data_IF_330210114722
#
_entry.id   IF_330210114722
#
_cell.length_a   1.000
_cell.length_b   1.000
_cell.length_c   1.000
_cell.angle_alpha   90.00
_cell.angle_beta   90.00
_cell.angle_gamma   90.00
#
_symmetry.space_group_name_H-M   'P 1'
#
loop_
_entity.id
_entity.type
_entity.pdbx_description
1 polymer ?
#
# COMPACT_ATOMS: atom_id res chain seq x y z
N UNK A 1 76.39 19.33 -23.80
CA UNK A 1 76.30 17.91 -23.37
C UNK A 1 74.88 18.14 -22.31
N UNK A 2 73.82 17.65 -23.12
CA UNK A 2 72.54 17.47 -22.98
C UNK A 2 72.41 15.70 -22.62
N UNK A 3 71.88 15.62 -21.64
CA UNK A 3 71.33 13.80 -21.38
C UNK A 3 69.93 14.28 -21.34
N UNK A 4 69.39 12.94 -22.73
CA UNK A 4 68.26 12.84 -22.71
C UNK A 4 67.31 12.10 -21.88
N UNK A 5 66.16 13.12 -21.51
CA UNK A 5 65.47 12.18 -20.44
C UNK A 5 64.54 11.13 -21.59
N UNK A 6 64.69 9.87 -20.62
CA UNK A 6 64.33 8.92 -21.73
C UNK A 6 62.32 8.83 -21.14
N UNK A 7 62.48 7.96 -22.41
CA UNK A 7 60.91 7.54 -22.31
C UNK A 7 60.10 6.47 -20.83
N UNK A 8 59.16 7.25 -20.77
CA UNK A 8 58.20 6.77 -19.49
C UNK A 8 57.51 5.41 -20.27
N UNK A 9 57.37 4.12 -20.46
CA UNK A 9 57.02 3.02 -21.24
C UNK A 9 55.72 3.42 -20.79
N UNK A 10 54.93 3.26 -21.82
CA UNK A 10 53.23 3.36 -21.58
C UNK A 10 52.54 1.79 -20.88
N UNK A 11 53.42 0.85 -20.78
CA UNK A 11 52.68 -0.44 -19.94
C UNK A 11 52.78 0.64 -18.40
N UNK A 12 54.13 1.06 -18.12
CA UNK A 12 53.84 1.86 -16.47
C UNK A 12 52.70 2.82 -16.01
N UNK A 13 52.32 3.70 -17.43
CA UNK A 13 51.35 4.22 -17.08
C UNK A 13 50.44 3.55 -17.25
N UNK A 14 50.05 2.68 -18.03
CA UNK A 14 48.60 1.95 -18.06
C UNK A 14 48.41 1.67 -16.69
N UNK A 15 49.37 0.65 -16.14
CA UNK A 15 49.59 0.08 -14.87
C UNK A 15 48.94 0.71 -13.96
N UNK A 16 49.75 1.91 -13.87
CA UNK A 16 49.54 3.13 -12.60
C UNK A 16 47.99 3.57 -13.11
N UNK A 17 46.83 3.81 -14.12
CA UNK A 17 45.69 3.62 -14.20
C UNK A 17 45.18 2.58 -13.67
N UNK A 18 45.36 1.41 -14.10
CA UNK A 18 44.55 0.19 -13.69
C UNK A 18 44.75 0.16 -12.09
N UNK A 19 45.76 0.62 -11.51
CA UNK A 19 45.93 0.69 -9.73
C UNK A 19 44.70 1.49 -9.48
N UNK A 20 45.11 2.67 -10.23
CA UNK A 20 44.19 3.96 -9.75
C UNK A 20 42.45 3.85 -9.85
N UNK A 21 42.30 2.82 -11.34
CA UNK A 21 40.51 2.54 -10.92
C UNK A 21 40.44 1.65 -10.48
N UNK A 22 41.26 1.01 -9.98
CA UNK A 22 41.23 -0.18 -8.83
C UNK A 22 41.49 0.33 -7.20
N UNK A 23 41.66 1.16 -6.52
CA UNK A 23 41.73 1.89 -6.29
C UNK A 23 40.25 2.65 -5.64
N UNK A 24 40.61 3.38 -6.35
CA UNK A 24 38.93 4.16 -6.76
C UNK A 24 37.48 3.41 -6.31
N UNK A 25 37.41 1.92 -6.94
CA UNK A 25 36.45 1.23 -6.92
C UNK A 25 36.51 0.82 -5.85
N UNK A 26 37.45 0.11 -5.02
CA UNK A 26 37.55 -0.54 -3.68
C UNK A 26 37.22 0.88 -2.88
N UNK A 27 37.20 2.14 -3.13
CA UNK A 27 37.00 3.09 -2.05
C UNK A 27 35.82 3.28 -2.40
N UNK A 28 35.07 3.50 -3.76
CA UNK A 28 33.70 3.35 -3.51
C UNK A 28 33.01 1.77 -2.86
N UNK A 29 33.70 0.81 -3.08
CA UNK A 29 32.80 -0.53 -2.40
C UNK A 29 33.19 -0.30 -0.65
N UNK A 30 33.90 0.08 -0.43
CA UNK A 30 34.39 0.51 0.89
C UNK A 30 33.56 1.54 1.97
N UNK A 31 33.36 2.61 0.68
CA UNK A 31 32.27 4.29 1.38
C UNK A 31 30.87 3.76 1.28
N UNK A 32 30.82 2.34 0.42
CA UNK A 32 29.10 2.25 0.84
C UNK A 32 28.67 1.51 2.13
N UNK A 33 28.45 2.45 3.35
CA UNK A 33 27.84 1.97 4.69
C UNK A 33 26.96 1.00 4.47
N UNK A 34 27.25 -0.01 4.62
CA UNK A 34 26.15 -1.19 4.67
C UNK A 34 25.68 -1.30 5.70
N UNK A 35 24.18 0.43 5.21
CA UNK A 35 23.68 0.13 6.42
C UNK A 35 22.68 -1.02 6.80
N UNK A 36 23.18 -1.91 7.74
CA UNK A 36 22.23 -3.04 8.25
C UNK A 36 20.87 -2.62 7.88
N UNK A 37 19.99 -3.79 7.40
CA UNK A 37 18.70 -3.69 7.14
C UNK A 37 18.15 -3.13 8.45
N UNK A 38 16.94 -2.40 8.54
CA UNK A 38 16.56 -1.81 9.87
C UNK A 38 15.14 -3.30 10.29
N UNK A 39 15.47 -3.35 11.23
CA UNK A 39 14.58 -4.42 11.25
C UNK A 39 13.09 -3.87 11.16
N UNK A 40 11.80 -4.65 10.77
CA UNK A 40 10.94 -4.17 10.33
C UNK A 40 10.11 -4.24 11.88
N UNK A 41 9.21 -3.56 11.69
CA UNK A 41 8.00 -2.84 12.39
C UNK A 41 6.50 -3.05 12.03
N UNK A 42 5.66 -2.72 12.97
CA UNK A 42 4.19 -2.53 11.95
C UNK A 42 4.06 -1.44 12.43
N UNK A 43 3.16 -0.42 11.48
CA UNK A 43 2.70 0.45 11.89
C UNK A 43 0.75 0.44 11.56
N UNK A 44 0.17 0.98 12.53
CA UNK A 44 -1.22 0.99 12.38
C UNK A 44 -2.32 1.97 13.42
N UNK A 45 -3.58 2.07 13.17
CA UNK A 45 -4.43 3.05 13.86
C UNK A 45 -4.52 2.07 15.25
N UNK A 46 -4.16 2.94 16.00
CA UNK A 46 -4.19 2.29 17.85
C UNK A 46 -5.17 3.30 17.98
N UNK A 47 -6.21 2.63 18.89
CA UNK A 47 -7.49 3.30 19.54
C UNK A 47 -8.45 3.44 18.60
N UNK A 48 -9.27 2.89 17.75
CA UNK A 48 -9.65 3.10 16.28
C UNK A 48 -11.16 3.51 16.72
N UNK A 49 -11.46 3.37 17.88
CA UNK A 49 -13.10 3.95 18.20
C UNK A 49 -13.24 4.86 19.07
N UNK A 50 -12.22 5.89 19.34
CA UNK A 50 -12.34 6.61 20.68
C UNK A 50 -11.29 8.04 19.91
N UNK A 51 -9.80 7.54 19.92
CA UNK A 51 -8.85 8.73 19.79
C UNK A 51 -7.56 7.95 18.90
N UNK A 52 -8.08 7.87 17.94
CA UNK A 52 -7.69 7.35 16.68
C UNK A 52 -6.36 8.43 16.42
N UNK A 53 -4.92 7.56 16.47
CA UNK A 53 -3.53 8.17 16.20
C UNK A 53 -2.83 6.98 15.30
N UNK A 54 -1.47 7.01 14.71
CA UNK A 54 -0.51 6.04 14.63
C UNK A 54 0.31 5.38 15.25
N UNK A 55 0.22 4.17 15.85
CA UNK A 55 1.00 3.76 16.46
C UNK A 55 1.88 2.27 15.68
N UNK A 56 3.07 2.00 16.34
CA UNK A 56 4.21 1.08 15.90
C UNK A 56 4.36 0.28 16.58
N UNK A 57 4.69 -1.10 16.53
CA UNK A 57 4.87 -2.29 17.41
C UNK A 57 5.85 -3.32 16.56
N UNK A 58 7.33 -3.55 17.37
CA UNK A 58 7.71 -5.01 16.39
C UNK A 58 7.51 -5.62 16.39
N UNK A 59 7.99 -6.81 15.78
CA UNK A 59 7.08 -8.03 14.76
C UNK A 59 7.01 -9.38 16.00
N UNK A 60 7.81 -9.15 17.22
CA UNK A 60 7.31 -9.80 18.42
C UNK A 60 6.57 -9.21 19.25
N UNK A 61 5.82 -8.33 18.57
CA UNK A 61 4.31 -7.29 19.87
C UNK A 61 5.18 -6.38 20.75
N UNK A 62 6.79 -6.42 20.64
CA UNK A 62 6.99 -5.38 21.78
C UNK A 62 7.27 -4.12 21.74
N UNK A 63 8.29 -3.41 21.79
CA UNK A 63 8.27 -1.53 21.71
C UNK A 63 7.24 -1.11 21.45
N UNK A 64 6.06 -1.41 21.55
CA UNK A 64 4.19 -0.59 21.07
C UNK A 64 5.10 1.13 21.48
N UNK A 65 4.71 1.62 20.45
CA UNK A 65 4.97 3.47 20.43
C UNK A 65 3.71 3.94 20.22
N UNK A 66 2.92 5.19 19.97
CA UNK A 66 2.68 6.17 19.62
C UNK A 66 3.50 6.92 18.96
N UNK A 67 2.89 6.58 17.51
CA UNK A 67 3.97 7.97 16.51
C UNK A 67 3.64 9.60 16.92
N UNK A 68 2.10 8.70 16.85
CA UNK A 68 1.55 10.68 16.53
C UNK A 68 0.78 11.42 17.48
N UNK A 69 0.69 12.79 17.69
CA UNK A 69 -0.42 12.82 18.91
C UNK A 69 -1.05 14.40 17.73
N UNK A 70 -2.11 14.17 17.63
CA UNK A 70 -2.94 14.92 16.68
C UNK A 70 -3.86 16.05 17.53
N UNK A 71 -4.28 16.79 17.27
CA UNK A 71 -5.15 17.84 17.46
C UNK A 71 -6.62 17.36 16.77
N UNK A 72 -6.77 16.19 16.02
CA UNK A 72 -7.93 15.68 15.24
C UNK A 72 -7.83 14.07 15.68
N UNK A 73 -8.57 13.37 14.53
CA UNK A 73 -8.75 12.17 14.38
C UNK A 73 -7.74 11.38 13.09
N UNK A 74 -6.90 10.89 13.55
CA UNK A 74 -6.12 9.76 12.18
C UNK A 74 -6.88 8.76 11.83
N UNK A 75 -7.70 8.77 10.71
CA UNK A 75 -8.45 7.56 10.11
C UNK A 75 -7.48 6.52 9.24
N UNK A 76 -6.65 7.39 8.47
CA UNK A 76 -5.47 6.43 7.30
C UNK A 76 -4.22 6.99 7.37
N UNK A 77 -3.72 6.20 6.57
CA UNK A 77 -2.20 6.78 6.44
C UNK A 77 -1.33 5.75 5.65
N UNK A 78 0.02 6.09 5.14
CA UNK A 78 0.76 5.28 4.36
C UNK A 78 2.40 5.48 4.24
N UNK A 79 2.86 4.41 4.10
CA UNK A 79 4.53 4.40 4.58
C UNK A 79 5.21 4.71 3.68
N UNK A 80 6.23 5.36 3.30
CA UNK A 80 7.05 5.69 2.48
C UNK A 80 7.91 4.30 2.28
N UNK A 81 8.15 4.66 0.32
CA UNK A 81 8.74 2.93 0.47
C UNK A 81 9.85 2.68 0.75
N UNK A 82 10.96 3.38 1.41
CA UNK A 82 12.26 3.03 1.79
C UNK A 82 11.66 3.37 3.77
N UNK A 83 10.81 3.16 4.05
CA UNK A 83 10.09 3.37 5.74
C UNK A 83 10.44 4.49 6.04
N UNK A 84 10.86 5.05 5.77
CA UNK A 84 11.78 6.45 6.47
C UNK A 84 10.64 7.32 7.46
N UNK A 85 9.36 8.02 6.50
CA UNK A 85 8.79 8.30 6.50
C UNK A 85 6.74 7.93 6.49
N UNK A 86 6.03 8.60 7.72
CA UNK A 86 4.38 8.22 7.21
C UNK A 86 3.73 9.57 6.68
N UNK A 87 2.91 9.47 5.55
CA UNK A 87 1.46 10.27 5.08
C UNK A 87 0.64 10.04 6.23
N UNK A 88 -0.06 10.98 6.07
CA UNK A 88 -1.44 10.75 7.22
C UNK A 88 -2.59 11.71 7.19
N UNK A 89 -3.61 11.20 6.96
CA UNK A 89 -4.86 12.21 7.31
C UNK A 89 -5.27 12.97 8.55
N UNK A 90 -5.35 13.75 9.16
CA UNK A 90 -6.07 14.33 10.19
C UNK A 90 -7.04 15.18 9.86
N UNK A 91 -8.39 14.29 11.14
CA UNK A 91 -9.43 15.05 10.48
C UNK A 91 -9.93 16.20 11.86
N UNK A 92 -10.35 17.06 11.51
CA UNK A 92 -10.58 18.13 12.23
C UNK A 92 -12.65 17.96 12.62
N UNK A 93 -12.93 18.55 13.65
CA UNK A 93 -13.92 18.32 13.92
C UNK A 93 -14.80 19.29 13.19
N UNK A 94 -14.34 20.37 12.80
CA UNK A 94 -15.71 21.03 11.50
C UNK A 94 -15.44 20.26 10.22
N UNK A 95 -15.18 19.26 10.14
CA UNK A 95 -15.35 18.49 8.91
C UNK A 95 -14.66 18.01 7.92
N UNK A 96 -13.15 19.08 8.17
CA UNK A 96 -11.96 18.84 6.98
C UNK A 96 -10.96 18.26 6.98
N UNK A 97 -9.98 18.23 6.24
CA UNK A 97 -8.72 17.37 7.68
C UNK A 97 -7.77 18.08 6.49
N UNK A 98 -6.39 17.29 6.78
CA UNK A 98 -5.23 18.10 6.26
C UNK A 98 -4.38 17.15 6.33
N UNK A 99 -3.54 16.86 4.96
CA UNK A 99 -2.31 15.50 5.23
C UNK A 99 -1.13 16.11 5.73
N UNK A 100 -0.60 15.12 6.68
CA UNK A 100 0.82 15.62 7.64
C UNK A 100 1.52 14.65 7.70
N UNK A 101 2.90 15.11 7.48
CA UNK A 101 4.02 13.48 7.41
C UNK A 101 4.79 13.63 8.86
N UNK A 102 5.06 12.38 9.20
CA UNK A 102 6.14 12.23 10.30
C UNK A 102 6.92 10.92 9.95
N UNK A 103 8.18 11.07 10.72
CA UNK A 103 9.50 10.36 11.02
C UNK A 103 8.70 8.80 11.09
N UNK A 104 9.45 8.16 10.73
CA UNK A 104 9.33 6.33 11.37
C UNK A 104 9.28 6.49 12.59
N UNK A 105 10.09 7.14 13.64
CA UNK A 105 10.29 7.39 14.80
C UNK A 105 9.83 7.97 15.53
N UNK A 106 8.46 8.85 15.23
CA UNK A 106 7.78 9.81 15.55
C UNK A 106 8.52 11.25 15.39
N UNK A 107 8.22 12.13 16.09
CA UNK A 107 8.59 13.45 16.43
C UNK A 107 7.55 14.45 15.93
N UNK A 108 8.35 16.07 15.56
CA UNK A 108 7.54 16.88 14.93
C UNK A 108 7.16 16.53 13.32
N UNK A 109 5.51 16.36 13.58
CA UNK A 109 4.61 16.37 12.57
C UNK A 109 4.97 17.43 11.52
N UNK A 110 4.88 17.44 10.61
CA UNK A 110 5.34 18.63 9.41
C UNK A 110 3.39 18.46 8.54
N UNK A 111 2.90 19.88 8.35
CA UNK A 111 1.75 19.34 7.34
C UNK A 111 2.16 19.83 6.00
N UNK A 112 2.05 18.32 5.30
CA UNK A 112 2.04 18.39 3.71
C UNK A 112 1.10 19.34 2.84
N UNK A 113 0.09 18.74 3.13
CA UNK A 113 -1.31 19.44 2.09
C UNK A 113 -2.27 20.11 2.97
N UNK A 114 -2.51 21.62 2.87
CA UNK A 114 -3.96 21.79 3.58
C UNK A 114 -4.85 22.02 2.76
N UNK A 115 -6.24 21.48 3.33
CA UNK A 115 -7.48 20.85 2.02
C UNK A 115 -8.34 22.05 2.24
N UNK A 116 -8.27 22.95 3.23
CA UNK A 116 -9.16 23.88 3.88
C UNK A 116 -10.34 23.33 4.03
N UNK A 117 -11.30 23.62 3.43
CA UNK A 117 -13.11 23.19 3.85
C UNK A 117 -12.93 21.42 3.37
N UNK A 118 -11.73 21.10 2.56
CA UNK A 118 -12.27 19.54 1.89
C UNK A 118 -11.99 18.51 3.24
N UNK A 119 -12.24 17.38 2.63
CA UNK A 119 -11.47 16.40 3.12
C UNK A 119 -10.54 15.58 2.05
N UNK A 120 -9.13 15.72 2.54
CA UNK A 120 -8.51 14.73 2.45
C UNK A 120 -8.78 13.49 3.04
N UNK A 121 -8.02 12.31 2.11
CA UNK A 121 -8.75 10.81 2.51
C UNK A 121 -7.59 9.95 1.73
N UNK A 122 -7.42 8.82 2.10
CA UNK A 122 -6.46 7.85 1.73
C UNK A 122 -5.28 8.17 0.91
N UNK A 123 -4.39 8.56 1.87
CA UNK A 123 -3.20 8.94 1.13
C UNK A 123 -2.00 8.03 0.48
N UNK A 124 -1.43 7.30 -0.76
CA UNK A 124 -0.81 6.50 -1.10
C UNK A 124 0.82 7.04 -2.01
N UNK A 125 1.24 6.58 -1.28
CA UNK A 125 2.99 6.73 -1.87
C UNK A 125 3.21 6.22 -3.29
N UNK A 126 3.83 6.92 -3.83
CA UNK A 126 4.60 6.07 -5.17
C UNK A 126 5.59 5.11 -4.89
N UNK A 127 6.00 3.86 -5.32
CA UNK A 127 6.74 3.20 -4.65
C UNK A 127 8.67 3.55 -5.18
N UNK A 128 8.81 4.43 -6.05
CA UNK A 128 9.97 5.21 -6.04
C UNK A 128 10.20 6.20 -5.30
N UNK A 129 8.58 6.43 -4.37
CA UNK A 129 9.10 7.62 -3.28
C UNK A 129 8.57 9.10 -3.57
N UNK A 130 8.60 9.76 -4.80
CA UNK A 130 8.80 10.70 -5.66
C UNK A 130 7.11 11.26 -5.62
N UNK A 131 6.52 11.13 -5.39
CA UNK A 131 4.57 11.31 -5.31
C UNK A 131 3.88 10.81 -4.22
N UNK A 132 2.85 11.54 -3.75
CA UNK A 132 1.67 11.32 -2.94
C UNK A 132 0.47 11.59 -3.29
N UNK A 133 -0.15 10.58 -4.00
CA UNK A 133 -1.55 10.61 -4.10
C UNK A 133 -2.40 10.53 -3.19
N UNK A 134 -3.34 11.32 -3.35
CA UNK A 134 -5.14 10.84 -2.02
C UNK A 134 -6.25 11.64 -2.50
N UNK A 135 -7.19 10.98 -2.42
CA UNK A 135 -8.41 11.88 -2.64
C UNK A 135 -8.61 12.60 -1.68
N UNK A 136 -9.46 14.08 -2.73
CA UNK A 136 -9.76 14.81 -2.00
C UNK A 136 -11.57 15.30 -2.24
N UNK A 137 -12.43 15.18 -1.33
CA UNK A 137 -13.70 14.96 -0.94
C UNK A 137 -14.14 16.61 -0.61
N UNK A 138 -15.16 17.02 -1.46
CA UNK A 138 -15.70 18.71 -1.53
C UNK A 138 -16.83 18.15 -0.95
N UNK A 139 -17.98 18.23 -0.02
CA UNK A 139 -18.91 18.64 1.06
C UNK A 139 -19.41 19.60 0.36
N UNK A 140 -20.41 19.70 -0.46
CA UNK A 140 -21.54 21.11 -0.52
C UNK A 140 -22.74 20.72 -0.02
N UNK A 141 -23.90 21.52 0.07
CA UNK A 141 -25.26 21.17 0.72
C UNK A 141 -25.98 19.90 -0.15
N UNK A 142 -25.69 20.21 -1.33
CA UNK A 142 -26.57 19.64 -2.50
C UNK A 142 -25.72 18.38 -3.35
N UNK A 143 -24.51 18.69 -3.27
CA UNK A 143 -23.28 17.82 -3.93
C UNK A 143 -22.21 17.22 -3.15
N UNK A 144 -21.55 16.13 -3.80
CA UNK A 144 -20.06 15.78 -3.33
C UNK A 144 -19.21 15.91 -4.07
N UNK A 145 -18.31 16.03 -4.27
CA UNK A 145 -17.10 16.10 -5.45
C UNK A 145 -16.07 15.32 -4.97
N UNK A 146 -15.82 14.01 -5.57
CA UNK A 146 -14.67 13.27 -5.31
C UNK A 146 -13.55 13.68 -6.19
N UNK A 147 -12.64 13.27 -5.90
CA UNK A 147 -11.39 13.55 -6.75
C UNK A 147 -10.09 13.01 -6.25
N UNK A 148 -9.09 12.89 -7.12
CA UNK A 148 -7.78 12.49 -6.58
C UNK A 148 -7.05 13.72 -7.08
N UNK A 149 -6.12 14.04 -6.30
CA UNK A 149 -4.81 14.84 -6.57
C UNK A 149 -3.57 14.08 -5.87
N UNK A 150 -2.12 14.86 -6.93
CA UNK A 150 -1.26 14.40 -6.45
C UNK A 150 -0.26 15.59 -5.87
N UNK A 151 0.66 15.33 -4.74
CA UNK A 151 1.60 15.76 -4.33
C UNK A 151 3.52 15.35 -4.90
N UNK A 152 3.47 16.07 -5.22
CA UNK A 152 4.75 16.12 -5.54
C UNK A 152 5.64 16.43 -4.72
N UNK A 153 6.32 15.40 -3.60
CA UNK A 153 7.09 14.87 -2.95
C UNK A 153 8.85 15.51 -2.76
N UNK A 154 9.61 14.73 -3.59
CA UNK A 154 10.64 14.77 -4.27
C UNK A 154 11.05 15.27 -5.67
N UNK A 155 10.49 14.86 -6.67
CA UNK A 155 9.99 15.46 -8.23
C UNK A 155 8.78 16.03 -8.69
N UNK A 156 8.83 16.85 -9.72
CA UNK A 156 8.32 18.13 -10.47
C UNK A 156 7.56 17.06 -11.09
N UNK A 157 6.22 17.08 -11.12
CA UNK A 157 4.53 16.42 -12.15
C UNK A 157 5.14 16.79 -13.30
N UNK A 158 5.16 16.09 -14.10
CA UNK A 158 5.26 15.54 -15.71
C UNK A 158 4.47 16.91 -16.35
N UNK A 159 4.94 17.28 -17.44
CA UNK A 159 4.49 18.68 -18.38
C UNK A 159 2.97 17.67 -18.72
N UNK A 160 2.23 19.24 -18.27
CA UNK A 160 0.85 18.72 -18.94
C UNK A 160 0.21 17.67 -17.76
N UNK A 161 0.61 17.55 -16.47
CA UNK A 161 -0.54 17.31 -15.56
C UNK A 161 -1.50 17.85 -15.24
N UNK A 162 -2.46 17.68 -14.93
CA UNK A 162 -3.70 18.43 -14.87
C UNK A 162 -3.66 19.08 -13.80
N UNK A 163 -3.78 20.59 -13.70
CA UNK A 163 -3.95 21.63 -12.87
C UNK A 163 -5.14 21.07 -11.71
N UNK A 164 -6.30 20.92 -12.28
CA UNK A 164 -7.33 20.12 -11.96
C UNK A 164 -7.07 18.77 -11.13
N UNK A 165 -8.72 18.60 -10.46
CA UNK A 165 -8.54 17.14 -9.32
C UNK A 165 -9.62 16.21 -10.38
N UNK A 166 -8.45 15.06 -10.34
CA UNK A 166 -9.09 13.69 -11.45
C UNK A 166 -9.93 13.42 -10.81
N UNK A 167 -11.31 12.91 -11.73
CA UNK A 167 -12.46 12.27 -10.70
C UNK A 167 -12.14 10.85 -10.77
N UNK A 168 -11.94 10.79 -9.50
CA UNK A 168 -12.49 9.77 -8.54
C UNK A 168 -12.05 9.61 -7.06
N UNK A 169 -11.41 8.17 -6.19
CA UNK A 169 -11.13 8.05 -5.31
C UNK A 169 -10.28 6.71 -4.94
N UNK A 170 -9.49 6.90 -4.17
CA UNK A 170 -9.06 5.35 -3.04
C UNK A 170 -7.48 5.31 -4.32
N UNK A 171 -6.63 6.28 -4.41
CA UNK A 171 -5.53 6.38 -5.29
C UNK A 171 -4.70 5.05 -4.96
N UNK A 172 -4.28 4.42 -5.71
CA UNK A 172 -3.22 3.27 -5.85
C UNK A 172 -1.78 3.10 -6.90
N UNK A 173 -1.03 3.56 -6.95
CA UNK A 173 0.56 3.52 -7.80
C UNK A 173 0.61 2.15 -8.46
N UNK A 174 0.67 1.93 -9.27
CA UNK A 174 1.15 0.90 -10.35
C UNK A 174 2.81 0.36 -9.45
N UNK A 175 3.38 -1.04 -9.33
CA UNK A 175 4.77 -1.00 -8.69
C UNK A 175 5.77 -0.22 -9.49
N UNK A 176 5.65 -0.21 -10.48
CA UNK A 176 6.81 0.26 -11.67
C UNK A 176 6.89 1.73 -11.41
N UNK A 177 5.81 2.88 -10.71
CA UNK A 177 5.22 4.31 -10.48
C UNK A 177 5.03 4.66 -11.66
N UNK A 178 4.49 3.98 -12.76
CA UNK A 178 4.24 4.80 -13.85
C UNK A 178 2.68 5.33 -14.13
N UNK A 179 2.25 4.38 -13.57
CA UNK A 179 0.41 4.14 -13.54
C UNK A 179 -0.24 5.03 -11.91
N UNK A 180 -1.03 5.13 -11.98
CA UNK A 180 -2.30 5.53 -10.89
C UNK A 180 -3.55 4.88 -11.11
N UNK A 181 -3.77 3.92 -10.69
CA UNK A 181 -5.44 3.45 -10.07
C UNK A 181 -5.94 4.11 -9.75
N UNK A 182 -7.76 4.52 -9.69
CA UNK A 182 -8.29 5.15 -8.73
C UNK A 182 -10.07 4.92 -9.19
N UNK A 183 -11.08 4.41 -8.20
CA UNK A 183 -12.06 4.30 -8.33
C UNK A 183 -12.76 5.50 -9.02
N UNK A 184 -13.71 5.11 -9.89
CA UNK A 184 -14.64 6.37 -10.24
C UNK A 184 -15.94 5.50 -9.65
N UNK A 185 -16.28 6.18 -8.40
CA UNK A 185 -17.85 5.33 -7.80
C UNK A 185 -19.04 6.25 -9.01
N UNK A 186 -19.12 7.18 -9.29
CA UNK A 186 -20.31 7.70 -10.19
C UNK A 186 -20.37 7.76 -11.25
N UNK A 187 -19.51 6.84 -12.14
CA UNK A 187 -19.17 6.38 -13.17
C UNK A 187 -19.21 4.96 -13.48
N UNK A 188 -18.89 4.14 -12.95
CA UNK A 188 -18.91 2.47 -12.95
C UNK A 188 -17.47 2.33 -13.03
N UNK A 189 -16.54 2.82 -13.08
CA UNK A 189 -15.12 2.08 -13.55
C UNK A 189 -13.89 2.50 -12.32
N UNK A 190 -12.70 1.39 -13.23
CA UNK A 190 -11.41 2.10 -12.59
C UNK A 190 -10.87 3.06 -13.71
N UNK A 191 -10.13 4.37 -13.14
CA UNK A 191 -9.34 5.34 -13.81
C UNK A 191 -7.95 4.73 -13.65
N UNK A 192 -7.32 4.65 -14.92
CA UNK A 192 -5.96 4.17 -14.91
C UNK A 192 -4.83 5.49 -15.76
N UNK A 193 -4.25 6.34 -14.64
CA UNK A 193 -3.70 6.92 -15.65
C UNK A 193 -2.41 7.17 -15.59
N UNK A 194 -1.77 6.87 -17.08
CA UNK A 194 -0.29 7.08 -17.43
C UNK A 194 0.73 8.14 -16.99
N UNK A 195 1.40 8.28 -16.20
CA UNK A 195 1.65 9.42 -15.49
C UNK A 195 2.50 10.30 -16.19
N UNK A 196 3.46 10.04 -17.49
CA UNK A 196 4.29 10.64 -18.09
C UNK A 196 3.97 10.91 -19.23
N UNK A 197 2.52 10.38 -19.83
CA UNK A 197 1.99 10.84 -20.81
C UNK A 197 0.30 11.51 -20.66
N UNK A 198 -0.04 11.62 -19.52
CA UNK A 198 -1.52 12.03 -18.93
C UNK A 198 -2.43 11.20 -19.74
N UNK A 199 -1.96 10.17 -20.66
CA UNK A 199 -2.89 8.98 -21.37
C UNK A 199 -3.72 8.54 -20.28
N UNK A 200 -5.24 8.37 -20.55
CA UNK A 200 -5.88 7.61 -19.30
C UNK A 200 -6.78 5.99 -20.02
N UNK A 201 -6.72 4.86 -19.16
CA UNK A 201 -7.20 4.04 -20.02
C UNK A 201 -8.74 4.09 -18.67
N UNK A 202 -9.45 3.01 -19.07
CA UNK A 202 -10.91 2.83 -18.07
C UNK A 202 -11.33 1.56 -18.30
N UNK A 203 -11.17 0.65 -16.87
CA UNK A 203 -11.85 -0.54 -17.19
C UNK A 203 -13.64 -0.64 -16.61
N UNK A 204 -14.06 -1.10 -16.81
CA UNK A 204 -15.46 -0.63 -16.71
C UNK A 204 -16.10 -2.01 -15.91
N UNK A 205 -16.52 -1.46 -14.14
CA UNK A 205 -17.04 -2.74 -13.26
C UNK A 205 -18.17 -2.45 -12.90
N UNK A 206 -19.05 -3.05 -12.14
CA UNK A 206 -20.29 -2.76 -11.40
C UNK A 206 -20.57 -2.11 -10.29
N UNK A 207 -19.11 -2.16 -9.41
CA UNK A 207 -18.98 -2.04 -8.26
C UNK A 207 -17.62 -1.60 -7.87
N UNK A 208 -16.61 -0.18 -8.59
CA UNK A 208 -15.55 -0.53 -7.95
C UNK A 208 -15.07 -0.31 -6.27
N UNK A 209 -14.37 -1.43 -6.11
CA UNK A 209 -13.38 -1.67 -4.79
C UNK A 209 -12.34 -1.69 -4.61
N UNK A 210 -11.45 -1.45 -3.57
CA UNK A 210 -10.26 -1.19 -3.91
C UNK A 210 -9.21 -1.72 -4.59
N UNK A 211 -8.77 -1.35 -5.24
CA UNK A 211 -7.52 -1.57 -6.62
C UNK A 211 -6.09 -2.42 -6.17
N UNK A 212 -5.80 -3.35 -6.80
CA UNK A 212 -4.34 -3.96 -6.53
C UNK A 212 -4.01 -4.83 -7.24
N UNK A 213 -2.87 -3.76 -7.76
CA UNK A 213 -1.81 -4.31 -8.74
C UNK A 213 -1.30 -5.47 -8.10
N UNK A 214 -1.03 -6.25 -9.73
CA UNK A 214 0.18 -7.23 -9.60
C UNK A 214 1.22 -6.57 -9.86
N UNK A 215 2.16 -7.49 -9.63
CA UNK A 215 3.87 -7.25 -9.82
C UNK A 215 4.27 -6.80 -11.09
N UNK A 216 3.69 -7.33 -11.77
CA UNK A 216 3.66 -6.52 -13.29
C UNK A 216 3.50 -5.60 -14.03
N UNK A 217 2.77 -4.70 -13.35
CA UNK A 217 2.13 -3.01 -13.36
C UNK A 217 1.26 -3.57 -14.66
N UNK A 218 1.01 -4.76 -15.28
CA UNK A 218 0.19 -4.85 -16.23
C UNK A 218 -1.63 -5.29 -15.82
N UNK A 219 -1.21 -6.20 -14.44
CA UNK A 219 -2.57 -6.44 -14.28
C UNK A 219 -3.30 -6.17 -12.93
N UNK A 220 -4.71 -5.70 -12.86
CA UNK A 220 -5.18 -5.27 -11.90
C UNK A 220 -5.96 -6.32 -11.15
N UNK A 221 -6.23 -6.41 -9.90
CA UNK A 221 -7.48 -7.28 -9.16
C UNK A 221 -8.40 -5.96 -8.08
N UNK A 222 -9.42 -6.86 -8.60
CA UNK A 222 -10.54 -5.55 -7.67
C UNK A 222 -11.87 -6.20 -7.35
N UNK A 223 -12.16 -5.88 -6.47
CA UNK A 223 -13.90 -6.65 -6.34
C UNK A 223 -14.90 -5.96 -7.04
N UNK A 224 -16.09 -6.75 -7.04
CA UNK A 224 -17.24 -6.08 -7.76
C UNK A 224 -18.37 -7.31 -6.27
N UNK A 225 -19.08 -6.22 -6.14
CA UNK A 225 -20.04 -6.75 -5.39
C UNK A 225 -21.90 -6.91 -6.16
N UNK A 226 -22.14 -7.89 -6.09
CA UNK A 226 -23.23 -8.84 -6.81
C UNK A 226 -24.54 -9.25 -5.87
N UNK A 227 -25.43 -8.34 -5.78
CA UNK A 227 -27.04 -8.61 -4.95
C UNK A 227 -27.57 -9.85 -5.08
N UNK A 228 -27.28 -10.72 -4.77
CA UNK A 228 -28.19 -12.19 -5.26
C UNK A 228 -29.58 -12.04 -3.34
N UNK A 229 -30.61 -11.97 -3.97
CA UNK A 229 -31.64 -11.86 -3.28
C UNK A 229 -31.52 -10.37 -1.84
N UNK A 230 -31.26 -10.81 -0.85
CA UNK A 230 -31.11 -9.78 -0.06
C UNK A 230 -29.58 -9.73 0.90
N UNK A 231 -29.02 -10.73 0.42
CA UNK A 231 -27.50 -10.78 0.54
C UNK A 231 -26.63 -10.18 -0.55
N UNK A 232 -25.11 -8.72 -0.23
CA UNK A 232 -24.19 -8.51 -1.18
C UNK A 232 -22.90 -9.59 -1.07
N UNK A 233 -22.84 -10.02 -2.04
CA UNK A 233 -21.71 -11.03 -2.34
C UNK A 233 -20.18 -10.16 -2.92
N UNK A 234 -19.06 -10.11 -2.36
CA UNK A 234 -17.84 -9.39 -3.07
C UNK A 234 -17.06 -10.45 -3.81
N UNK A 235 -16.86 -10.30 -5.16
CA UNK A 235 -16.10 -11.23 -6.04
C UNK A 235 -15.16 -10.82 -6.55
N UNK A 236 -14.21 -11.63 -6.72
CA UNK A 236 -12.59 -10.96 -7.16
C UNK A 236 -12.40 -11.06 -8.58
N UNK A 237 -12.34 -10.19 -8.90
CA UNK A 237 -12.05 -10.27 -10.64
C UNK A 237 -10.71 -9.75 -11.08
N UNK A 238 -9.83 -10.05 -12.20
CA UNK A 238 -8.39 -9.70 -12.87
C UNK A 238 -8.96 -9.02 -13.98
N UNK A 239 -7.98 -8.11 -14.32
CA UNK A 239 -8.14 -7.34 -15.52
C UNK A 239 -6.70 -7.60 -16.07
N UNK A 240 -6.15 -7.91 -17.23
CA UNK A 240 -5.32 -7.63 -18.38
C UNK A 240 -5.31 -6.02 -19.02
N UNK A 241 -4.25 -4.91 -18.62
CA UNK A 241 -4.64 -4.01 -19.11
C UNK A 241 -4.18 -3.62 -20.83
N UNK A 242 -3.61 -4.78 -21.18
CA UNK A 242 -3.42 -4.47 -22.63
C UNK A 242 -4.49 -5.12 -23.17
N UNK A 243 -5.41 -5.72 -22.67
CA UNK A 243 -6.43 -6.61 -23.66
C UNK A 243 -7.96 -6.16 -23.33
N UNK A 244 -8.11 -5.33 -22.41
CA UNK A 244 -8.72 -4.71 -21.22
C UNK A 244 -10.23 -5.82 -20.88
N UNK A 245 -9.51 -7.28 -21.02
CA UNK A 245 -9.96 -8.65 -20.48
C UNK A 245 -10.65 -9.04 -19.40
N UNK A 246 -11.49 -8.78 -18.57
CA UNK A 246 -12.11 -9.26 -17.53
C UNK A 246 -12.53 -10.74 -16.86
N UNK A 247 -12.03 -11.00 -15.94
CA UNK A 247 -12.52 -12.88 -15.49
C UNK A 247 -12.62 -13.13 -14.74
N UNK A 248 -13.11 -14.01 -13.89
CA UNK A 248 -13.31 -14.26 -11.98
C UNK A 248 -11.68 -14.61 -11.96
N UNK A 249 -10.58 -14.52 -10.55
CA UNK A 249 -10.17 -14.36 -10.06
C UNK A 249 -9.99 -16.41 -9.66
N UNK A 250 -11.21 -16.30 -8.85
CA UNK A 250 -11.40 -17.33 -8.14
C UNK A 250 -11.75 -18.73 -9.07
N UNK A 251 -11.49 -19.79 -8.62
CA UNK A 251 -12.56 -20.59 -9.85
C UNK A 251 -13.96 -21.14 -9.05
N UNK A 252 -14.38 -21.25 -10.09
CA UNK A 252 -15.85 -21.62 -10.01
C UNK A 252 -16.47 -22.83 -9.10
N UNK A 253 -15.70 -23.66 -8.39
CA UNK A 253 -16.50 -24.33 -7.84
C UNK A 253 -16.55 -24.00 -6.39
N UNK A 254 -15.93 -22.63 -6.15
CA UNK A 254 -16.24 -22.11 -5.19
C UNK A 254 -18.02 -21.13 -5.12
N UNK A 255 -19.00 -22.49 -4.82
CA UNK A 255 -20.39 -22.11 -5.51
C UNK A 255 -20.75 -20.87 -4.72
N UNK A 256 -20.57 -20.88 -3.74
CA UNK A 256 -21.07 -18.97 -2.39
C UNK A 256 -19.70 -18.37 -1.84
N UNK A 257 -19.77 -17.53 -2.60
CA UNK A 257 -18.51 -16.58 -1.45
C UNK A 257 -18.49 -14.81 -2.01
N UNK A 258 -17.71 -14.99 -0.25
CA UNK A 258 -17.73 -13.50 -0.36
C UNK A 258 -16.11 -13.47 -0.06
N UNK A 259 -15.39 -13.24 -1.08
CA UNK A 259 -13.84 -12.74 -1.00
C UNK A 259 -13.85 -11.08 -1.36
N UNK A 260 -12.51 -10.44 -0.62
CA UNK A 260 -12.30 -9.37 -0.97
C UNK A 260 -10.50 -8.94 -0.08
N UNK A 261 -10.01 -8.18 -0.61
CA UNK A 261 -9.06 -7.28 -0.11
C UNK A 261 -7.67 -8.28 -0.32
N UNK A 262 -7.46 -8.62 -1.98
CA UNK A 262 -6.21 -9.24 -2.28
C UNK A 262 -5.30 -8.60 -1.92
N UNK A 263 -3.98 -9.05 -1.78
CA UNK A 263 -2.57 -8.92 -1.96
C UNK A 263 -2.01 -9.45 -2.15
N UNK A 264 -0.83 -9.26 -3.17
CA UNK A 264 0.03 -10.09 -3.97
C UNK A 264 1.32 -9.56 -3.41
N UNK A 265 2.59 -10.81 -3.01
CA UNK A 265 3.82 -10.42 -2.96
C UNK A 265 4.71 -9.53 -4.14
N UNK A 266 5.29 -8.63 -3.55
CA UNK A 266 6.42 -8.12 -4.43
C UNK A 266 6.60 -8.38 -5.64
N UNK A 267 7.41 -9.83 -5.03
CA UNK A 267 7.77 -10.78 -6.56
C UNK A 267 6.38 -11.63 -7.61
N UNK A 268 5.50 -11.09 -7.12
CA UNK A 268 4.35 -11.76 -8.03
C UNK A 268 4.05 -13.16 -7.73
N UNK A 269 4.06 -14.13 -6.78
CA UNK A 269 4.84 -15.31 -6.82
C UNK A 269 3.55 -15.98 -6.17
N UNK A 270 3.03 -15.31 -4.88
CA UNK A 270 2.02 -15.29 -3.72
C UNK A 270 0.70 -14.40 -3.49
N UNK A 271 -0.32 -14.88 -3.53
CA UNK A 271 -1.30 -14.06 -3.26
C UNK A 271 -1.93 -14.69 -1.56
N UNK A 272 -2.73 -13.55 -0.90
CA UNK A 272 -3.36 -13.82 0.17
C UNK A 272 -5.14 -12.76 0.08
N UNK A 273 -6.14 -13.51 0.25
CA UNK A 273 -7.36 -12.69 0.29
C UNK A 273 -8.22 -13.04 1.62
N UNK A 274 -9.07 -12.05 1.48
CA UNK A 274 -10.12 -12.49 2.63
C UNK A 274 -11.31 -13.53 1.81
N UNK A 275 -11.57 -14.38 2.57
CA UNK A 275 -12.67 -15.38 2.04
C UNK A 275 -13.73 -15.95 2.95
N UNK A 276 -15.32 -15.54 2.60
CA UNK A 276 -15.92 -16.10 3.53
C UNK A 276 -16.93 -17.04 2.51
N UNK A 277 -17.20 -18.75 3.17
CA UNK A 277 -17.87 -19.53 2.66
C UNK A 277 -19.45 -19.18 2.69
N UNK A 278 -20.54 -19.05 2.27
CA UNK A 278 -21.82 -18.44 1.88
C UNK A 278 -22.78 -18.98 4.01
N UNK A 279 -22.00 -19.45 4.29
CA UNK A 279 -22.14 -19.01 6.00
C UNK A 279 -22.24 -17.36 6.48
N UNK A 280 -23.29 -16.51 5.81
CA UNK A 280 -23.37 -15.14 6.28
C UNK A 280 -22.65 -14.50 7.66
N UNK A 281 -23.56 -15.40 8.79
CA UNK A 281 -22.71 -15.56 10.22
C UNK A 281 -21.20 -15.30 10.80
N UNK A 282 -20.82 -16.17 9.70
CA UNK A 282 -19.36 -16.62 9.57
C UNK A 282 -18.64 -15.23 10.01
N UNK A 283 -17.18 -14.54 10.19
CA UNK A 283 -16.19 -14.10 9.75
C UNK A 283 -15.43 -14.90 8.38
N UNK A 284 -14.80 -13.39 7.68
CA UNK A 284 -14.28 -13.54 6.82
C UNK A 284 -12.24 -14.56 7.32
N UNK A 285 -12.39 -15.17 6.23
CA UNK A 285 -11.33 -16.02 6.69
C UNK A 285 -10.36 -15.54 5.63
N UNK A 286 -8.51 -15.76 5.93
CA UNK A 286 -7.78 -15.76 5.39
C UNK A 286 -7.39 -16.74 4.53
N UNK A 287 -7.26 -16.68 3.33
CA UNK A 287 -6.71 -18.02 2.36
C UNK A 287 -5.50 -17.06 1.55
N UNK A 288 -4.58 -18.07 1.39
CA UNK A 288 -3.23 -18.16 0.43
C UNK A 288 -3.33 -19.05 -0.78
N UNK A 289 -2.80 -18.48 -1.92
CA UNK A 289 -2.15 -19.29 -2.92
C UNK A 289 -1.00 -18.70 -3.64
N UNK A 290 -0.43 -19.68 -4.35
CA UNK A 290 0.46 -18.78 -5.80
C UNK A 290 -0.68 -18.30 -6.50
N UNK A 291 -0.12 -17.46 -7.53
CA UNK A 291 -0.87 -16.87 -8.71
C UNK A 291 -1.32 -17.78 -9.67
N UNK A 292 -0.60 -18.87 -9.73
CA UNK A 292 -0.61 -20.09 -10.68
C UNK A 292 -1.92 -21.16 -10.19
N UNK A 293 -2.26 -20.32 -9.32
CA UNK A 293 -4.14 -21.21 -8.59
C UNK A 293 -3.51 -22.59 -7.64
N UNK A 294 -1.94 -22.64 -7.62
CA UNK A 294 -1.42 -24.26 -7.06
C UNK A 294 -1.48 -23.43 -5.76
N UNK A 295 -0.88 -24.77 -4.56
CA UNK A 295 -0.64 -23.81 -2.88
C UNK A 295 -2.07 -23.17 -1.68
N UNK A 296 -3.10 -23.46 -3.04
CA UNK A 296 -4.58 -23.03 -1.93
C UNK A 296 -4.60 -23.11 -0.75
N UNK A 297 -4.47 -23.12 0.33
CA UNK A 297 -4.75 -22.88 1.92
C UNK A 297 -5.32 -22.22 2.62
N UNK A 298 -6.10 -22.46 3.62
CA UNK A 298 -6.67 -21.45 4.53
C UNK A 298 -5.60 -21.37 5.44
N UNK A 299 -5.40 -19.68 5.99
CA UNK A 299 -4.51 -19.47 6.98
C UNK A 299 -5.07 -19.37 8.41
N UNK A 300 -6.52 -19.13 8.29
CA UNK A 300 -6.99 -19.25 9.31
C UNK A 300 -8.34 -19.73 9.68
N UNK A 301 -9.16 -20.20 10.65
CA UNK A 301 -9.99 -21.36 10.61
C UNK A 301 -11.05 -20.80 11.87
N UNK A 302 -11.46 -19.22 11.87
CA UNK A 302 -12.07 -19.44 13.20
C UNK A 302 -13.50 -18.42 12.92
N UNK A 303 -14.22 -19.01 12.16
CA UNK A 303 -15.32 -18.50 12.22
C UNK A 303 -17.00 -17.51 12.85
N UNK A 304 -16.09 -17.21 14.06
CA UNK A 304 -16.41 -16.53 14.89
C UNK A 304 -15.63 -14.88 14.55
N UNK A 305 -14.86 -15.01 14.23
CA UNK A 305 -13.57 -14.27 13.62
C UNK A 305 -13.85 -13.11 12.71
N UNK A 306 -13.77 -12.25 12.39
CA UNK A 306 -13.20 -11.79 11.00
C UNK A 306 -11.59 -11.16 10.75
N UNK A 307 -11.60 -11.10 9.54
CA UNK A 307 -9.67 -10.72 9.03
C UNK A 307 -9.90 -10.11 8.20
N UNK A 308 -9.10 -8.96 8.09
CA UNK A 308 -9.38 -7.72 6.84
C UNK A 308 -7.97 -6.67 6.97
N UNK A 309 -8.23 -5.93 6.46
CA UNK A 309 -6.73 -5.17 6.25
C UNK A 309 -5.62 -6.03 5.96
N UNK A 310 -5.15 -7.05 5.27
CA UNK A 310 -4.25 -7.90 5.01
C UNK A 310 -2.86 -6.98 4.04
N UNK A 311 -1.97 -7.26 4.76
CA UNK A 311 -0.97 -6.68 3.89
C UNK A 311 0.57 -8.35 4.38
N UNK A 312 1.21 -7.78 2.90
CA UNK A 312 2.27 -8.85 2.60
C UNK A 312 3.48 -8.00 3.40
N UNK A 313 4.75 -8.48 4.00
CA UNK A 313 5.80 -8.33 4.23
C UNK A 313 6.53 -8.33 2.92
N UNK A 314 7.19 -7.07 2.61
CA UNK A 314 8.18 -7.05 1.66
C UNK A 314 9.05 -7.93 0.85
N UNK A 315 9.39 -8.82 1.69
CA UNK A 315 10.10 -10.04 1.30
C UNK A 315 9.11 -11.19 1.33
N UNK A 316 7.80 -11.08 1.61
CA UNK A 316 6.55 -12.18 1.22
C UNK A 316 6.34 -13.68 2.09
N UNK A 317 7.33 -13.14 3.02
CA UNK A 317 7.21 -14.52 4.55
C UNK A 317 6.19 -14.23 5.37
N UNK A 318 5.77 -12.81 5.57
CA UNK A 318 4.82 -12.70 6.79
C UNK A 318 3.69 -11.79 5.94
N UNK A 319 2.71 -12.01 6.93
CA UNK A 319 1.52 -11.43 6.73
C UNK A 319 1.35 -10.62 7.92
N UNK A 320 0.62 -9.31 7.85
CA UNK A 320 -0.33 -8.72 8.82
C UNK A 320 -1.16 -8.07 8.57
N UNK A 321 -2.26 -8.34 9.25
CA UNK A 321 -3.68 -8.20 9.32
C UNK A 321 -4.65 -7.69 10.30
N UNK A 322 -5.51 -7.61 10.68
CA UNK A 322 -6.30 -6.17 11.33
C UNK A 322 -7.58 -8.12 11.55
N UNK A 323 -7.83 -8.24 12.78
CA UNK A 323 -9.26 -9.21 13.08
C UNK A 323 -10.48 -8.63 14.18
N UNK A 324 -11.46 -8.80 14.02
CA UNK A 324 -12.96 -8.62 15.21
C UNK A 324 -13.72 -9.28 14.83
N UNK A 325 -14.20 -9.39 16.05
CA UNK A 325 -16.06 -9.90 15.99
C UNK A 325 -16.98 -9.36 15.49
N UNK A 326 -17.55 -10.05 14.37
CA UNK A 326 -18.36 -9.52 13.18
C UNK A 326 -19.59 -9.70 14.12
N UNK A 327 -20.61 -8.53 14.24
CA UNK A 327 -21.75 -8.50 14.59
C UNK A 327 -21.80 -7.71 16.13
N UNK A 328 -20.71 -7.67 16.43
CA UNK A 328 -20.51 -6.92 17.75
C UNK A 328 -20.07 -5.82 17.95
N UNK A 329 -21.52 -4.92 17.86
CA UNK A 329 -21.08 -3.33 18.36
C UNK A 329 -19.91 -2.93 19.49
N UNK A 330 -18.72 -1.98 18.51
CA UNK A 330 -17.61 -1.45 18.93
C UNK A 330 -16.85 -2.23 19.81
N UNK A 331 -16.65 -4.08 18.29
CA UNK A 331 -15.88 -5.14 18.59
C UNK A 331 -14.10 -4.29 18.25
N UNK A 332 -13.87 -4.23 19.30
CA UNK A 332 -12.65 -3.91 19.67
C UNK A 332 -11.48 -5.03 18.72
N UNK A 333 -10.78 -4.20 17.29
CA UNK A 333 -9.94 -5.21 16.61
C UNK A 333 -8.70 -5.31 17.18
N UNK A 334 -7.85 -6.70 16.58
CA UNK A 334 -6.38 -6.57 16.50
C UNK A 334 -5.91 -6.86 15.68
N UNK A 335 -4.95 -6.48 15.91
CA UNK A 335 -3.42 -6.85 14.80
C UNK A 335 -2.80 -7.94 15.44
N UNK A 336 -2.49 -8.67 14.07
CA UNK A 336 -1.68 -9.68 14.51
C UNK A 336 -1.02 -9.90 12.95
N UNK A 337 0.63 -11.00 13.12
CA UNK A 337 1.19 -10.81 12.16
C UNK A 337 1.00 -12.80 12.31
N UNK A 338 1.03 -13.35 11.05
CA UNK A 338 1.56 -14.44 10.88
C UNK A 338 2.97 -14.91 10.02
N UNK A 339 3.58 -15.83 10.07
CA UNK A 339 4.69 -16.28 9.69
C UNK A 339 4.82 -17.13 8.63
N UNK A 340 4.57 -17.56 7.49
CA UNK A 340 4.20 -18.20 6.24
C UNK A 340 5.36 -19.34 6.32
N UNK A 341 5.97 -19.13 6.85
CA UNK A 341 7.15 -20.35 6.60
C UNK A 341 6.60 -21.35 8.76
N UNK A 342 7.39 -21.14 9.29
CA UNK A 342 6.84 -22.01 10.33
C UNK A 342 5.58 -21.54 10.86
N UNK A 343 4.25 -21.10 10.14
CA UNK A 343 2.79 -21.43 10.47
C UNK A 343 2.39 -20.45 11.61
N UNK A 344 3.54 -19.78 12.62
CA UNK A 344 3.31 -19.12 14.03
C UNK A 344 2.24 -17.94 13.80
N UNK A 345 1.34 -17.29 14.78
CA UNK A 345 0.95 -16.49 15.02
C UNK A 345 1.10 -15.39 15.80
N UNK A 346 1.26 -13.97 16.10
CA UNK A 346 1.48 -13.30 16.94
C UNK A 346 0.48 -12.05 17.00
N UNK A 347 0.10 -11.54 18.27
CA UNK A 347 -0.31 -10.32 18.34
C UNK A 347 0.11 -9.50 18.46
N UNK A 348 0.30 -8.88 17.66
CA UNK A 348 1.35 -7.47 17.45
C UNK A 348 0.78 -6.11 18.29
N UNK A 349 -0.91 -6.25 18.06
CA UNK A 349 -1.27 -5.10 19.15
C UNK A 349 -2.82 -5.62 19.79
N UNK A 350 -3.41 -5.07 20.68
CA UNK A 350 -4.46 -5.08 20.92
C UNK A 350 -5.15 -3.62 20.13
N UNK A 351 -6.43 -3.30 20.17
CA UNK A 351 -7.24 -2.33 19.78
C UNK A 351 -6.42 -1.44 19.03
N UNK A 352 -6.20 -2.16 18.11
CA UNK A 352 -5.45 -1.72 16.39
C UNK A 352 -6.30 -2.40 15.20
N UNK A 353 -6.38 -1.47 14.28
CA UNK A 353 -6.57 -1.31 13.19
C UNK A 353 -5.66 -0.79 11.53
N UNK A 354 -6.28 -1.48 10.68
CA UNK A 354 -5.45 -0.55 9.43
C UNK A 354 -3.64 -0.84 9.76
N UNK A 355 -3.29 -2.02 9.44
CA UNK A 355 -1.96 -2.46 9.52
C UNK A 355 -1.41 -2.29 8.87
N UNK A 356 -0.05 -1.64 8.47
CA UNK A 356 1.42 -1.60 7.45
C UNK A 356 2.49 -2.32 7.83
N UNK A 357 3.61 -2.43 7.04
CA UNK A 357 4.28 -2.67 6.85
C UNK A 357 5.46 -1.82 7.30
N UNK A 358 6.14 -1.18 8.38
CA UNK A 358 6.87 -0.17 8.41
C UNK A 358 8.78 -0.67 8.39
N UNK A 359 8.55 -1.01 6.95
CA UNK A 359 10.56 -1.60 6.75
C UNK A 359 11.48 -0.78 7.70
#
# INVERSE_FOLDING_TARGET
MIISLRRIDRVFILVMICIGVAAAALYSLLGRSIVAPRAPSVAFIGNPLDSPEIWSVSIDGRSLRRLTSSAGAVYDFSVSPDGAAIVYAVHNSDGSSALYRIGRAGGDAQMLVDCGEARCETPAWSNDGQYIAYSHIIRMEDKITRGVAVYAFREQLPAGWPDKLITGTNPVFSPDSQNLAMNNPEEDFIRILDLSSGVERQVRTSTPDPVTWAADSNHIYFNENEVTGILLQSRLFQVDLTTLQIEPFLPAQLSSYDAGGIKITRDGVWTAFALRSGDYQAGRQIYISKMDGSQFQAVTDEPGTSHTAIQWSPDGDRLVYQEYTPGTANAVPRVLVWDRVSGEFIVAAENGALPTWLP
#
